data_IF_811937754909
#
_entry.id   IF_811937754909
#
_cell.length_a   1.000
_cell.length_b   1.000
_cell.length_c   1.000
_cell.angle_alpha   90.00
_cell.angle_beta   90.00
_cell.angle_gamma   90.00
#
_symmetry.space_group_name_H-M   'P 1'
#
loop_
_entity.id
_entity.type
_entity.pdbx_description
1 polymer ?
#
# COMPACT_ATOMS: atom_id res chain seq x y z
N UNK A 1 -13.97 -64.19 10.80
CA UNK A 1 -14.90 -63.20 10.85
C UNK A 1 -14.03 -61.97 10.05
N UNK A 2 -15.30 -61.30 9.67
CA UNK A 2 -14.15 -60.12 8.40
C UNK A 2 -14.70 -58.78 9.59
N UNK A 3 -13.32 -58.17 9.84
CA UNK A 3 -13.48 -56.53 9.91
C UNK A 3 -14.07 -55.66 9.24
N UNK A 4 -15.40 -55.34 9.19
CA UNK A 4 -16.16 -54.08 8.48
C UNK A 4 -15.24 -52.95 9.05
N UNK A 5 -14.26 -52.26 8.12
CA UNK A 5 -13.87 -50.77 8.15
C UNK A 5 -14.70 -49.97 8.23
N UNK A 6 -15.25 -49.13 8.97
CA UNK A 6 -16.58 -48.05 8.32
C UNK A 6 -15.99 -46.83 8.45
N UNK A 7 -15.85 -46.78 7.08
CA UNK A 7 -15.25 -45.14 6.28
C UNK A 7 -15.44 -44.26 6.93
N UNK A 8 -14.82 -43.61 7.57
CA UNK A 8 -14.65 -41.97 8.42
C UNK A 8 -14.60 -41.02 6.96
N UNK A 9 -15.73 -40.32 7.32
CA UNK A 9 -15.88 -38.97 6.43
C UNK A 9 -15.74 -37.96 6.76
N UNK A 10 -14.37 -37.24 6.59
CA UNK A 10 -13.83 -35.54 6.74
C UNK A 10 -13.96 -34.59 5.85
N UNK A 11 -14.90 -33.88 6.09
CA UNK A 11 -15.74 -32.62 5.88
C UNK A 11 -14.56 -31.55 5.90
N UNK A 12 -14.45 -31.20 4.36
CA UNK A 12 -13.49 -29.91 4.47
C UNK A 12 -14.39 -28.88 3.63
N UNK A 13 -14.55 -27.78 4.77
CA UNK A 13 -15.43 -26.64 3.96
C UNK A 13 -14.58 -25.43 3.83
N UNK A 14 -14.50 -25.31 2.63
CA UNK A 14 -14.35 -23.96 1.69
C UNK A 14 -14.97 -22.71 1.46
N UNK A 15 -14.80 -22.02 2.42
CA UNK A 15 -15.14 -20.77 2.01
C UNK A 15 -14.11 -19.95 1.27
N UNK A 16 -15.46 -18.84 0.21
CA UNK A 16 -14.38 -18.54 -0.45
C UNK A 16 -14.25 -16.53 0.38
N UNK A 17 -13.28 -16.34 0.43
CA UNK A 17 -13.23 -15.40 0.84
C UNK A 17 -13.53 -14.13 0.39
N UNK A 18 -14.57 -13.07 0.93
CA UNK A 18 -14.69 -11.86 0.56
C UNK A 18 -13.78 -11.10 1.11
N UNK A 19 -13.43 -10.27 0.29
CA UNK A 19 -12.01 -9.10 1.06
C UNK A 19 -12.63 -8.39 1.81
N UNK A 20 -12.04 -7.99 3.19
CA UNK A 20 -12.33 -7.36 4.08
C UNK A 20 -11.58 -6.61 4.23
N UNK A 21 -10.07 -6.26 4.50
CA UNK A 21 -8.99 -5.95 5.21
C UNK A 21 -7.59 -5.40 3.85
N UNK A 22 -7.39 -4.36 3.61
CA UNK A 22 -6.23 -4.16 3.15
C UNK A 22 -4.99 -3.38 4.11
N UNK A 23 -3.87 -4.16 4.28
CA UNK A 23 -2.73 -3.91 4.73
C UNK A 23 -1.58 -3.25 4.22
N UNK A 24 -1.38 -1.75 3.68
CA UNK A 24 -0.15 -1.14 3.18
C UNK A 24 1.08 -0.64 3.52
N UNK A 25 2.22 -1.21 3.18
CA UNK A 25 3.32 -1.24 3.87
C UNK A 25 4.22 -0.30 3.00
N UNK A 26 5.47 0.26 3.23
CA UNK A 26 6.13 0.95 2.44
C UNK A 26 7.42 -0.04 2.93
N UNK A 27 8.75 0.04 1.60
CA UNK A 27 10.20 -0.34 1.97
C UNK A 27 10.92 0.68 1.26
N UNK A 28 11.55 1.53 1.37
CA UNK A 28 11.73 2.24 3.14
C UNK A 28 10.27 3.34 3.40
N UNK A 29 10.30 3.33 4.75
CA UNK A 29 9.11 4.60 4.96
C UNK A 29 9.59 6.10 4.60
N UNK A 30 10.89 5.81 4.41
CA UNK A 30 11.38 7.40 4.26
C UNK A 30 12.64 7.08 3.28
N UNK A 31 12.23 7.74 2.23
CA UNK A 31 13.23 8.68 1.27
C UNK A 31 14.15 9.40 1.31
N UNK A 32 15.73 9.46 1.74
CA UNK A 32 16.47 10.27 1.57
C UNK A 32 17.55 9.67 0.46
N UNK A 33 17.78 8.51 0.28
CA UNK A 33 18.63 7.49 -0.69
C UNK A 33 18.12 6.45 -0.51
N UNK A 34 18.00 5.58 -0.83
CA UNK A 34 17.85 5.43 -2.72
C UNK A 34 15.98 6.30 -3.32
N UNK A 35 15.93 7.30 -4.05
CA UNK A 35 14.85 7.93 -4.15
C UNK A 35 13.29 6.80 -4.67
N UNK A 36 13.42 5.93 -4.20
CA UNK A 36 12.13 4.77 -4.40
C UNK A 36 11.79 4.15 -3.21
N UNK A 37 10.60 3.78 -2.40
CA UNK A 37 10.43 2.90 -1.83
C UNK A 37 8.70 1.80 -2.17
N UNK A 38 9.53 0.24 -1.99
CA UNK A 38 8.53 -0.57 -2.68
C UNK A 38 7.37 -0.41 -1.80
N UNK A 39 6.04 -0.55 -2.60
CA UNK A 39 4.73 -0.40 -1.67
C UNK A 39 4.17 -1.81 -1.85
N UNK A 40 3.92 -2.58 -0.51
CA UNK A 40 3.22 -3.98 -0.70
C UNK A 40 1.90 -3.40 -0.02
N UNK A 41 0.78 -3.82 -0.90
CA UNK A 41 -0.70 -4.13 -0.65
C UNK A 41 -0.79 -6.06 -0.01
N UNK A 42 -0.95 -5.85 1.15
CA UNK A 42 -1.59 -7.61 1.81
C UNK A 42 -2.84 -7.38 2.07
N UNK A 43 -3.49 -8.15 0.86
CA UNK A 43 -5.53 -8.17 0.93
C UNK A 43 -5.85 -9.25 1.86
N UNK A 44 -6.83 -9.42 2.92
CA UNK A 44 -7.19 -10.65 3.85
C UNK A 44 -8.84 -10.71 3.23
N UNK A 45 -9.07 -11.41 3.98
CA UNK A 45 -10.31 -12.02 4.00
C UNK A 45 -11.17 -11.70 5.38
N UNK A 46 -12.37 -12.11 5.38
CA UNK A 46 -12.93 -11.64 6.92
C UNK A 46 -12.66 -12.35 8.07
N UNK A 47 -11.61 -13.68 7.93
CA UNK A 47 -11.14 -14.43 8.56
C UNK A 47 -9.19 -14.53 8.66
N UNK A 48 -9.00 -13.44 8.14
CA UNK A 48 -7.38 -13.15 8.03
C UNK A 48 -6.35 -13.53 7.28
N UNK A 49 -7.52 -14.35 6.60
CA UNK A 49 -6.52 -15.44 5.03
C UNK A 49 -6.21 -14.60 3.96
N UNK A 50 -5.39 -14.52 3.29
CA UNK A 50 -4.63 -13.68 2.43
C UNK A 50 -5.68 -14.67 0.92
N UNK A 51 -6.23 -13.57 0.36
CA UNK A 51 -7.08 -13.32 -0.87
C UNK A 51 -5.89 -13.09 -2.36
N UNK A 52 -5.59 -14.38 -2.70
CA UNK A 52 -4.66 -14.26 -4.26
C UNK A 52 -5.81 -13.69 -5.35
N UNK A 53 -5.37 -13.17 -6.70
CA UNK A 53 -5.72 -12.52 -7.70
C UNK A 53 -6.86 -11.64 -7.73
N UNK A 54 -6.73 -10.64 -6.46
CA UNK A 54 -7.45 -9.75 -6.79
C UNK A 54 -6.54 -8.28 -7.38
N UNK A 55 -7.20 -7.60 -7.64
CA UNK A 55 -6.71 -6.57 -8.38
C UNK A 55 -6.57 -5.45 -7.88
N UNK A 56 -6.06 -4.51 -7.52
CA UNK A 56 -5.83 -4.09 -6.27
C UNK A 56 -4.85 -2.31 -7.08
N UNK A 57 -5.51 -1.20 -6.62
CA UNK A 57 -5.29 0.29 -7.32
C UNK A 57 -4.46 1.11 -6.84
N UNK A 58 -2.96 1.38 -6.54
CA UNK A 58 -2.58 2.36 -6.38
C UNK A 58 -2.72 3.54 -6.77
N UNK A 59 -2.61 4.70 -5.89
CA UNK A 59 -3.33 6.06 -5.81
C UNK A 59 -2.12 6.59 -5.22
N UNK A 60 -1.33 7.78 -5.71
CA UNK A 60 -0.92 8.86 -4.60
C UNK A 60 -2.25 9.55 -4.15
N UNK A 61 -2.25 10.01 -2.65
CA UNK A 61 -3.40 10.82 -2.38
C UNK A 61 -2.89 12.09 -2.08
N UNK A 62 -2.98 12.29 -0.67
CA UNK A 62 -2.51 13.82 -0.25
C UNK A 62 -0.73 14.21 -0.28
N UNK A 63 -0.57 15.19 -0.70
CA UNK A 63 0.82 15.36 -0.31
C UNK A 63 0.64 16.18 0.36
N UNK A 64 1.68 16.49 1.77
CA UNK A 64 2.17 17.44 2.53
C UNK A 64 3.43 17.73 2.58
N UNK A 65 3.38 19.31 2.70
CA UNK A 65 4.93 19.56 2.45
C UNK A 65 5.17 20.53 4.46
N UNK A 66 6.36 20.16 4.91
CA UNK A 66 6.89 20.84 6.37
C UNK A 66 7.50 22.11 5.85
N UNK A 67 7.32 23.09 5.69
CA UNK A 67 7.78 24.27 6.08
C UNK A 67 9.28 24.35 6.87
N UNK A 68 10.06 24.52 6.09
CA UNK A 68 11.73 25.23 6.95
C UNK A 68 11.78 25.43 7.73
N UNK A 69 11.47 26.30 8.83
CA UNK A 69 11.49 27.33 9.82
C UNK A 69 12.49 28.21 9.21
N UNK A 70 11.61 29.23 8.83
CA UNK A 70 12.70 30.51 8.69
C UNK A 70 12.19 31.55 9.75
N UNK A 71 13.45 32.55 10.01
CA UNK A 71 13.41 32.97 11.53
C UNK A 71 12.15 34.09 11.38
N UNK A 72 11.59 34.68 12.02
CA UNK A 72 10.73 35.12 12.37
C UNK A 72 11.05 36.70 12.12
N UNK A 73 10.57 37.69 11.56
CA UNK A 73 9.17 38.27 11.52
C UNK A 73 8.40 37.99 10.31
N UNK A 74 9.14 37.14 9.38
CA UNK A 74 8.87 36.87 7.78
C UNK A 74 7.58 36.41 7.57
N UNK A 75 6.23 36.25 7.26
CA UNK A 75 5.56 35.31 7.04
C UNK A 75 5.89 34.02 6.26
N UNK A 76 5.52 33.06 6.71
CA UNK A 76 6.05 31.89 6.12
C UNK A 76 4.69 31.38 5.11
N UNK A 77 6.00 31.60 3.78
CA UNK A 77 4.67 30.87 2.21
C UNK A 77 4.60 29.55 2.71
N UNK A 78 3.02 29.34 2.23
CA UNK A 78 1.90 28.24 2.34
C UNK A 78 2.69 27.65 0.76
N UNK A 79 3.70 27.03 0.47
CA UNK A 79 3.84 26.99 -0.71
C UNK A 79 3.44 25.45 -0.72
N UNK A 80 2.47 25.44 -1.89
CA UNK A 80 1.93 24.54 -2.68
C UNK A 80 2.42 23.49 -3.27
N UNK A 81 1.81 22.04 -2.24
CA UNK A 81 3.23 21.03 -2.97
C UNK A 81 2.90 20.41 -4.40
N UNK A 82 4.28 20.42 -4.76
CA UNK A 82 4.00 20.09 -6.07
C UNK A 82 4.49 18.56 -6.03
N UNK A 83 3.83 17.46 -6.16
CA UNK A 83 3.40 16.46 -6.74
C UNK A 83 4.23 15.74 -7.48
N UNK A 84 6.07 15.39 -7.29
CA UNK A 84 6.86 15.18 -7.86
C UNK A 84 6.97 13.77 -7.70
N UNK A 85 6.19 12.92 -7.20
CA UNK A 85 5.69 11.14 -6.87
C UNK A 85 4.92 10.66 -8.28
N UNK A 86 5.46 9.52 -8.57
CA UNK A 86 5.28 8.65 -9.04
C UNK A 86 5.20 7.45 -9.25
N UNK A 87 4.26 6.18 -9.35
CA UNK A 87 4.06 4.90 -9.32
C UNK A 87 4.27 4.33 -10.58
N UNK A 88 4.88 3.49 -10.38
CA UNK A 88 4.81 2.41 -11.90
C UNK A 88 4.08 2.13 -12.36
N UNK A 89 3.16 1.65 -11.56
CA UNK A 89 1.73 0.98 -11.81
C UNK A 89 1.24 1.85 -13.28
N UNK A 90 1.46 3.63 -12.48
CA UNK A 90 0.42 4.49 -13.47
C UNK A 90 -1.22 4.18 -13.17
N UNK A 91 -1.29 3.59 -11.99
CA UNK A 91 -2.93 3.40 -11.83
C UNK A 91 -3.24 1.78 -12.27
N UNK A 92 -2.86 1.31 -12.72
CA UNK A 92 -3.12 0.39 -13.68
C UNK A 92 -3.16 -0.46 -12.32
N UNK A 93 -4.22 -1.81 -12.44
CA UNK A 93 -4.53 -2.86 -11.87
C UNK A 93 -3.05 -3.76 -11.32
N UNK A 94 -2.42 -3.53 -10.33
CA UNK A 94 -1.87 -5.04 -9.74
C UNK A 94 -2.25 -6.13 -8.99
N UNK A 95 -2.06 -7.09 -9.60
CA UNK A 95 -2.58 -8.36 -8.87
C UNK A 95 -2.48 -8.83 -7.74
N UNK A 96 -2.87 -9.33 -6.60
CA UNK A 96 -2.22 -10.24 -5.37
C UNK A 96 -1.83 -11.15 -5.88
N UNK A 97 -0.77 -11.72 -5.79
CA UNK A 97 -0.02 -13.32 -5.40
C UNK A 97 -1.01 -14.38 -4.47
N UNK A 98 -0.28 -15.14 -4.65
CA UNK A 98 -0.74 -15.91 -3.56
C UNK A 98 -0.73 -16.19 -2.30
N UNK A 99 -0.07 -15.20 -1.68
CA UNK A 99 0.36 -14.68 -0.26
C UNK A 99 -0.95 -13.20 -0.44
N UNK A 100 -1.39 -13.07 -0.37
CA UNK A 100 -2.57 -12.36 -1.42
C UNK A 100 -1.36 -10.83 -1.04
N UNK A 101 -0.47 -10.20 -1.83
CA UNK A 101 0.47 -9.46 -2.12
C UNK A 101 0.01 -9.12 -3.56
N UNK A 102 0.14 -7.41 -3.83
CA UNK A 102 0.28 -6.96 -4.44
C UNK A 102 1.21 -5.75 -4.11
N UNK A 103 2.36 -5.40 -5.27
CA UNK A 103 3.51 -4.80 -5.35
C UNK A 103 3.28 -3.66 -6.03
N UNK A 104 3.50 -2.26 -5.71
CA UNK A 104 4.23 -0.79 -6.66
C UNK A 104 5.34 -0.30 -6.39
N UNK A 105 6.14 0.42 -7.23
CA UNK A 105 7.22 1.51 -6.95
C UNK A 105 6.70 2.44 -7.14
N UNK A 106 6.84 3.10 -5.72
CA UNK A 106 7.00 4.63 -5.18
C UNK A 106 8.00 5.31 -5.77
N UNK A 107 8.03 5.94 -6.62
CA UNK A 107 9.66 6.86 -7.22
C UNK A 107 9.09 8.32 -7.12
N UNK A 108 10.37 9.34 -6.56
CA UNK A 108 10.40 10.71 -6.49
C UNK A 108 11.31 11.11 -7.20
N UNK A 109 10.90 12.57 -7.69
CA UNK A 109 11.81 13.30 -7.90
C UNK A 109 12.09 14.79 -7.32
N UNK A 110 11.59 14.36 -6.07
CA UNK A 110 12.00 15.22 -5.57
C UNK A 110 13.72 15.53 -5.41
N UNK A 111 14.33 16.62 -5.29
CA UNK A 111 15.69 17.19 -5.25
C UNK A 111 15.71 16.94 -3.83
N UNK A 112 17.38 16.13 -3.61
CA UNK A 112 17.90 16.08 -2.58
C UNK A 112 18.21 17.32 -1.31
N UNK A 113 17.57 17.78 -0.35
CA UNK A 113 17.59 18.80 0.85
C UNK A 113 16.73 19.44 0.52
N UNK A 114 15.94 19.31 -0.64
CA UNK A 114 14.63 20.29 -0.97
C UNK A 114 13.59 19.94 0.68
N UNK A 115 12.35 20.55 0.17
CA UNK A 115 12.04 20.80 1.82
C UNK A 115 11.22 19.28 2.07
N UNK A 116 10.82 18.71 2.97
CA UNK A 116 10.12 17.72 3.48
C UNK A 116 8.76 17.39 3.46
N UNK A 117 8.61 16.10 2.79
CA UNK A 117 7.18 15.63 2.22
C UNK A 117 6.52 15.05 2.91
N UNK A 118 5.31 14.52 3.29
CA UNK A 118 4.72 13.33 3.43
C UNK A 118 3.65 13.06 2.44
N UNK A 119 3.96 11.83 1.49
CA UNK A 119 3.13 11.18 0.64
C UNK A 119 2.26 9.67 1.29
N UNK A 120 1.13 10.27 1.08
CA UNK A 120 -0.03 9.41 1.21
C UNK A 120 -0.31 8.25 -0.16
N UNK A 121 0.26 6.98 0.02
CA UNK A 121 -0.06 6.14 -1.02
C UNK A 121 -1.29 5.44 -0.31
N UNK A 122 -2.51 5.20 -1.50
CA UNK A 122 -3.34 4.89 -1.22
C UNK A 122 -3.83 3.01 -2.20
N UNK A 123 -3.93 2.23 -1.38
CA UNK A 123 -4.47 0.90 -2.08
C UNK A 123 -5.65 0.28 -2.12
N UNK A 124 -6.61 0.24 -3.14
CA UNK A 124 -8.09 0.14 -3.50
C UNK A 124 -8.17 -1.39 -3.92
N UNK A 125 -8.83 -1.43 -3.67
CA UNK A 125 -9.28 -2.83 -4.35
C UNK A 125 -10.33 -3.02 -4.89
N UNK A 126 -11.27 -3.54 -5.31
CA UNK A 126 -12.43 -3.75 -6.44
C UNK A 126 -13.79 -3.74 -5.48
N UNK A 127 -13.95 -4.11 -4.39
CA UNK A 127 -14.80 -3.91 -3.37
C UNK A 127 -14.89 -3.17 -2.30
N UNK A 128 -14.05 -1.71 -2.65
CA UNK A 128 -14.28 -0.72 -2.08
C UNK A 128 -12.75 -0.91 -0.51
N UNK A 129 -12.51 -1.87 -0.11
CA UNK A 129 -11.95 -2.30 0.92
C UNK A 129 -10.42 -1.27 0.18
N UNK A 130 -10.06 -0.38 1.19
CA UNK A 130 -8.55 0.47 1.10
C UNK A 130 -7.94 0.25 1.99
N UNK A 131 -6.36 0.43 1.79
CA UNK A 131 -5.20 0.41 3.00
C UNK A 131 -4.47 1.99 2.42
N UNK A 132 -3.77 2.61 3.54
CA UNK A 132 -3.03 3.26 3.33
C UNK A 132 -1.40 3.46 3.84
N UNK A 133 -0.39 4.06 3.43
CA UNK A 133 0.68 4.30 3.93
C UNK A 133 1.19 5.78 3.70
N UNK A 134 1.64 6.14 4.45
CA UNK A 134 2.56 7.57 5.05
C UNK A 134 4.14 7.26 4.13
N UNK A 135 4.42 8.03 3.43
CA UNK A 135 5.85 7.86 2.95
C UNK A 135 6.58 9.34 3.13
N UNK A 136 7.56 9.54 4.00
CA UNK A 136 8.38 10.90 4.23
C UNK A 136 9.55 11.09 3.14
N UNK A 137 9.67 11.87 2.61
CA UNK A 137 10.58 12.36 1.50
C UNK A 137 11.18 13.38 1.99
N UNK A 138 12.67 13.68 1.84
CA UNK A 138 13.86 14.60 2.31
C UNK A 138 14.83 14.42 1.56
#
# INVERSE_FOLDING_TARGET
TANAQTPGSDTVTIHIGIIKNVIVTANPTRITSPRSALITANVFDEFGNPVANIPVFFSIGDVSVSPTPVPSPTPTPSATPLVEETLESGGAPQYTDTNGQAFDWLRTRSVPGGPQKTVVVTATTATTANGKVEVFIN
#
